data_IF_390429684389
#
_entry.id   IF_390429684389
#
_cell.length_a   1.000
_cell.length_b   1.000
_cell.length_c   1.000
_cell.angle_alpha   90.00
_cell.angle_beta   90.00
_cell.angle_gamma   90.00
#
_symmetry.space_group_name_H-M   'P 1'
#
loop_
_entity.id
_entity.type
_entity.pdbx_description
1 polymer ?
#
# COMPACT_ATOMS: atom_id res chain seq x y z
N UNK A 1 -0.66 -19.22 8.52
CA UNK A 1 0.44 -18.33 8.42
C UNK A 1 -0.44 -17.12 8.15
N UNK A 2 -0.21 -15.96 8.59
CA UNK A 2 -1.08 -14.87 8.02
C UNK A 2 -0.57 -14.04 6.99
N UNK A 3 -1.41 -14.55 6.28
CA UNK A 3 -1.02 -13.90 4.46
C UNK A 3 -1.28 -12.09 4.41
N UNK A 4 -0.07 -11.56 4.66
CA UNK A 4 -0.67 -10.00 4.21
C UNK A 4 -0.13 -9.82 2.99
N UNK A 5 -1.16 -8.63 2.63
CA UNK A 5 -1.18 -7.93 0.86
C UNK A 5 -0.87 -6.84 0.98
N UNK A 6 -0.08 -6.16 0.34
CA UNK A 6 0.60 -4.43 0.00
C UNK A 6 -0.42 -3.84 -0.83
N UNK A 7 -1.23 -2.79 -0.55
CA UNK A 7 -1.62 -2.34 -1.81
C UNK A 7 -0.71 -0.89 -1.92
N UNK A 8 -0.54 -0.72 -3.08
CA UNK A 8 0.53 -0.04 -3.83
C UNK A 8 -0.31 1.44 -4.37
N UNK A 9 0.14 2.55 -4.05
CA UNK A 9 -0.33 3.90 -4.42
C UNK A 9 0.88 4.39 -5.59
N UNK A 10 0.41 4.72 -6.71
CA UNK A 10 1.46 5.45 -7.47
C UNK A 10 1.15 6.99 -8.08
N UNK A 11 1.50 8.18 -7.51
CA UNK A 11 1.02 9.42 -7.70
C UNK A 11 0.98 10.10 -8.89
N UNK A 12 2.04 9.37 -9.45
CA UNK A 12 1.95 9.63 -11.31
C UNK A 12 2.60 8.46 -11.64
N UNK A 13 1.95 8.45 -13.33
CA UNK A 13 2.41 7.14 -14.25
C UNK A 13 3.81 6.90 -14.32
N UNK A 14 3.85 8.29 -14.45
CA UNK A 14 5.64 8.39 -15.43
C UNK A 14 6.62 8.43 -14.01
N UNK A 15 6.19 8.65 -12.95
CA UNK A 15 7.10 8.25 -11.70
C UNK A 15 7.39 7.02 -11.36
N UNK A 16 8.64 6.76 -10.68
CA UNK A 16 8.84 5.42 -9.99
C UNK A 16 8.46 5.62 -8.39
N UNK A 17 7.81 6.57 -7.82
CA UNK A 17 7.93 6.59 -6.29
C UNK A 17 6.20 5.97 -6.00
N UNK A 18 6.83 5.33 -5.43
CA UNK A 18 5.01 4.58 -4.75
C UNK A 18 5.15 4.64 -3.39
N UNK A 19 3.70 4.82 -3.07
CA UNK A 19 3.50 5.07 -1.50
C UNK A 19 2.54 3.23 -1.45
N UNK A 20 2.59 2.77 0.13
CA UNK A 20 2.10 1.83 0.34
C UNK A 20 2.13 1.04 1.66
N UNK A 21 0.92 0.52 1.65
CA UNK A 21 -0.06 0.40 3.17
C UNK A 21 -0.30 -0.96 3.33
N UNK A 22 0.03 -1.90 4.21
CA UNK A 22 -0.30 -3.44 4.47
C UNK A 22 -1.50 -3.67 5.26
N UNK A 23 -1.96 -4.24 4.59
CA UNK A 23 -3.39 -4.86 4.76
C UNK A 23 -3.67 -6.30 5.41
N UNK A 24 -5.14 -6.64 5.46
CA UNK A 24 -5.30 -7.62 6.11
C UNK A 24 -6.36 -8.04 4.55
N UNK A 25 -5.98 -9.11 3.77
CA UNK A 25 -6.58 -9.34 2.73
C UNK A 25 -7.84 -9.78 3.16
N UNK A 26 -8.97 -10.30 3.84
CA UNK A 26 -9.89 -10.66 3.27
C UNK A 26 -10.88 -9.59 4.07
N UNK A 27 -10.20 -8.79 4.63
CA UNK A 27 -10.63 -7.21 4.80
C UNK A 27 -10.61 -6.50 4.08
N UNK A 28 -9.67 -6.00 3.35
CA UNK A 28 -9.41 -5.10 2.25
C UNK A 28 -10.69 -5.78 1.03
N UNK A 29 -10.62 -6.60 1.22
CA UNK A 29 -11.21 -7.45 0.13
C UNK A 29 -13.02 -6.75 0.28
N UNK A 30 -13.33 -6.83 1.26
CA UNK A 30 -14.75 -6.88 1.81
C UNK A 30 -14.96 -5.08 1.56
N UNK A 31 -14.18 -4.66 1.94
CA UNK A 31 -14.00 -3.02 2.42
C UNK A 31 -14.16 -2.30 0.81
N UNK A 32 -13.14 -2.71 -0.36
CA UNK A 32 -12.47 -2.27 -1.30
C UNK A 32 -14.24 -2.57 -2.21
N UNK A 33 -15.08 -3.90 -2.19
CA UNK A 33 -16.14 -4.08 -2.60
C UNK A 33 -17.40 -2.95 -2.42
N UNK A 34 -17.25 -2.41 -1.21
CA UNK A 34 -18.18 -1.33 -1.02
C UNK A 34 -18.55 -1.67 0.69
N UNK A 35 -18.02 -2.38 1.31
CA UNK A 35 -18.48 -2.67 3.02
C UNK A 35 -17.72 -1.55 3.52
N UNK A 36 -18.17 -0.39 3.55
CA UNK A 36 -17.68 0.56 4.28
C UNK A 36 -17.88 0.67 5.99
N UNK A 37 -18.65 -0.08 6.47
CA UNK A 37 -18.48 -0.56 7.88
C UNK A 37 -17.37 -1.11 8.78
N UNK A 38 -17.04 -2.28 7.94
CA UNK A 38 -15.22 -2.32 8.74
C UNK A 38 -14.24 -1.14 8.70
N UNK A 39 -14.23 -0.65 9.65
CA UNK A 39 -13.31 0.18 10.05
C UNK A 39 -11.50 -0.16 9.54
N UNK A 40 -11.50 0.82 9.18
CA UNK A 40 -9.96 0.95 8.73
C UNK A 40 -8.73 0.24 9.57
N UNK A 41 -8.94 0.19 10.93
CA UNK A 41 -8.03 -0.40 11.94
C UNK A 41 -8.08 -1.61 11.56
N UNK A 42 -9.34 -2.45 11.03
CA UNK A 42 -9.42 -3.62 11.18
C UNK A 42 -9.02 -4.44 8.92
N UNK A 43 -8.91 -3.54 8.36
CA UNK A 43 -7.91 -3.56 7.26
C UNK A 43 -7.12 -3.59 6.99
N UNK A 44 -6.36 -2.75 8.03
CA UNK A 44 -5.02 -2.29 7.89
C UNK A 44 -3.85 -3.13 8.66
N UNK A 45 -3.07 -3.53 8.49
CA UNK A 45 -2.40 -4.31 9.85
C UNK A 45 -1.38 -3.11 10.63
N UNK A 46 -1.17 -2.26 9.95
CA UNK A 46 -0.64 -0.62 10.43
C UNK A 46 -1.21 0.67 9.55
N UNK A 47 -1.07 1.19 10.31
CA UNK A 47 -1.42 2.87 9.45
C UNK A 47 -0.20 3.31 9.34
N UNK A 48 1.16 2.37 9.01
CA UNK A 48 2.82 3.05 8.53
C UNK A 48 2.42 3.17 7.36
N UNK A 49 2.24 4.21 6.73
CA UNK A 49 2.71 4.44 5.22
C UNK A 49 3.79 4.22 4.64
N UNK A 50 4.25 3.26 3.77
CA UNK A 50 5.60 2.65 2.99
C UNK A 50 5.79 3.81 2.30
N UNK A 51 6.86 4.05 1.70
CA UNK A 51 7.45 4.94 0.76
C UNK A 51 8.68 4.05 -0.16
N UNK A 52 8.88 4.70 -1.36
CA UNK A 52 10.04 3.63 -2.01
C UNK A 52 9.68 4.59 -3.21
N UNK A 53 11.08 5.07 -3.77
CA UNK A 53 11.59 5.80 -4.68
C UNK A 53 11.82 4.99 -5.90
N UNK A 54 11.86 3.72 -5.79
CA UNK A 54 12.29 2.47 -6.94
C UNK A 54 10.86 1.65 -7.16
N UNK A 55 9.96 2.11 -6.75
CA UNK A 55 8.75 1.26 -6.57
C UNK A 55 8.60 0.08 -6.33
N UNK A 56 7.67 -0.89 -6.91
CA UNK A 56 7.74 -2.01 -5.71
C UNK A 56 8.55 -3.18 -5.51
N UNK A 57 9.90 -2.63 -5.97
CA UNK A 57 10.82 -3.71 -5.40
C UNK A 57 12.13 -2.62 -4.69
N UNK A 58 11.95 -1.99 -4.86
CA UNK A 58 12.80 -0.72 -4.00
C UNK A 58 12.95 -0.78 -2.22
N UNK A 59 13.45 -0.33 -1.87
CA UNK A 59 13.91 -0.37 -0.31
C UNK A 59 12.45 0.80 0.07
N UNK A 60 11.97 0.04 1.10
CA UNK A 60 9.86 0.55 2.04
C UNK A 60 11.20 1.47 2.85
N UNK A 61 10.97 2.41 2.83
CA UNK A 61 10.78 3.42 4.21
C UNK A 61 9.61 3.83 4.56
N UNK A 62 9.66 4.20 5.98
CA UNK A 62 8.66 5.28 6.24
C UNK A 62 8.16 6.30 5.12
N UNK A 63 7.23 6.89 4.91
CA UNK A 63 7.05 8.01 4.08
C UNK A 63 7.35 9.53 5.05
N UNK A 64 7.43 10.36 4.75
CA UNK A 64 7.75 11.52 5.93
C UNK A 64 6.06 12.28 5.22
N UNK A 65 6.11 13.26 6.44
CA UNK A 65 4.98 14.36 6.41
C UNK A 65 5.15 15.27 5.41
N UNK A 66 6.37 15.27 4.70
CA UNK A 66 6.23 16.46 3.52
C UNK A 66 6.19 15.98 2.40
N UNK A 67 6.69 14.50 2.26
CA UNK A 67 5.79 13.70 0.73
C UNK A 67 4.57 13.50 1.24
N UNK A 68 3.84 13.22 1.95
CA UNK A 68 2.36 13.00 2.15
C UNK A 68 1.68 14.23 1.81
N UNK A 69 2.28 15.51 2.49
CA UNK A 69 1.31 16.64 2.11
C UNK A 69 1.90 17.12 0.33
N UNK A 70 2.72 16.95 0.27
CA UNK A 70 3.13 16.85 -1.79
C UNK A 70 2.26 16.28 -2.27
N UNK A 71 2.29 14.99 -2.02
CA UNK A 71 0.96 14.03 -3.24
C UNK A 71 -0.40 14.29 -2.53
N UNK A 72 -0.53 13.72 -1.41
CA UNK A 72 -1.84 13.85 -0.95
C UNK A 72 -2.56 15.36 -0.10
N UNK A 73 -1.71 16.30 -0.26
CA UNK A 73 -2.33 17.47 0.05
C UNK A 73 -2.89 17.59 1.81
N UNK A 74 -2.40 16.46 2.55
CA UNK A 74 -2.46 16.37 3.86
C UNK A 74 -1.13 14.87 4.75
N UNK A 75 -1.05 15.10 5.54
CA UNK A 75 -0.22 14.15 6.37
C UNK A 75 -1.15 13.19 7.32
N UNK A 76 -2.44 13.66 7.20
CA UNK A 76 -3.15 12.74 8.29
C UNK A 76 -3.25 11.05 8.10
N UNK A 77 -2.81 10.60 8.69
CA UNK A 77 -2.77 8.62 8.73
C UNK A 77 -4.35 8.15 7.84
N UNK A 78 -5.25 8.37 8.62
CA UNK A 78 -6.01 7.55 8.13
C UNK A 78 -6.80 8.33 6.82
N UNK A 79 -6.68 9.45 6.52
CA UNK A 79 -6.86 9.87 5.45
C UNK A 79 -5.87 9.43 4.24
N UNK A 80 -4.93 9.32 4.42
CA UNK A 80 -4.30 9.30 3.75
C UNK A 80 -4.04 7.79 3.20
N UNK A 81 -4.17 6.92 4.07
CA UNK A 81 -4.32 5.31 4.08
C UNK A 81 -5.68 5.31 3.24
N UNK A 82 -6.63 5.98 3.52
CA UNK A 82 -8.29 5.65 2.83
C UNK A 82 -7.92 5.92 1.37
N UNK A 83 -6.90 6.64 1.18
CA UNK A 83 -6.50 7.14 -0.73
C UNK A 83 -6.12 6.17 -1.22
N UNK A 84 -4.94 5.44 -0.35
CA UNK A 84 -3.85 4.68 -0.96
C UNK A 84 -5.04 3.18 -0.91
N UNK A 85 -5.67 2.46 -0.18
CA UNK A 85 -6.43 1.62 -0.13
C UNK A 85 -7.53 1.84 -1.42
N UNK A 86 -8.15 3.22 -1.49
CA UNK A 86 -9.32 3.61 -2.91
C UNK A 86 -8.69 3.59 -3.98
N UNK A 87 -7.52 4.07 -4.45
CA UNK A 87 -6.92 4.32 -5.50
C UNK A 87 -5.56 3.58 -6.13
N UNK A 88 -5.23 2.52 -4.77
CA UNK A 88 -3.81 1.36 -4.92
C UNK A 88 -4.28 0.59 -5.90
N UNK A 89 -3.51 -0.26 -6.00
CA UNK A 89 -3.51 -1.85 -6.39
C UNK A 89 -3.28 -2.80 -5.46
N UNK A 90 -3.63 -3.46 -5.34
CA UNK A 90 -2.99 -4.71 -4.15
C UNK A 90 -1.93 -5.64 -4.83
N UNK A 91 -1.16 -6.15 -4.34
CA UNK A 91 -0.27 -7.16 -4.82
C UNK A 91 0.26 -7.61 -3.28
N UNK A 92 -0.21 -9.57 -3.83
CA UNK A 92 0.16 -10.04 -2.19
C UNK A 92 1.56 -10.27 -2.66
N UNK A 93 2.03 -9.86 -1.35
CA UNK A 93 3.45 -10.09 -0.86
C UNK A 93 3.82 -11.31 -0.29
N UNK A 94 3.99 -12.30 -1.32
CA UNK A 94 4.64 -14.00 -1.00
C UNK A 94 6.20 -12.92 -1.00
N UNK A 95 6.56 -13.31 0.41
CA UNK A 95 7.74 -12.81 0.35
C UNK A 95 8.95 -14.26 -0.27
N UNK A 96 8.90 -13.80 -1.20
CA UNK A 96 9.73 -15.31 -2.16
C UNK A 96 11.05 -14.24 -1.96
N UNK A 97 11.09 -15.53 -1.32
CA UNK A 97 12.78 -15.62 -1.26
C UNK A 97 12.74 -16.62 -2.30
N UNK A 98 13.84 -15.83 -3.42
CA UNK A 98 14.51 -16.53 -4.50
C UNK A 98 13.95 -17.06 -5.80
N UNK A 99 14.51 -16.54 -7.09
CA UNK A 99 14.21 -17.10 -8.39
C UNK A 99 12.93 -16.90 -9.11
N UNK A 100 13.11 -15.81 -9.64
CA UNK A 100 12.84 -15.22 -10.92
C UNK A 100 13.78 -15.97 -12.26
N UNK A 101 13.60 -17.26 -12.54
CA UNK A 101 14.13 -17.73 -14.21
C UNK A 101 13.35 -18.51 -14.32
N UNK A 102 12.20 -18.15 -15.09
CA UNK A 102 11.85 -18.92 -16.23
C UNK A 102 12.07 -18.14 -17.37
N UNK A 103 13.18 -18.26 -18.20
CA UNK A 103 13.25 -18.17 -19.71
C UNK A 103 13.32 -19.90 -20.02
N UNK A 104 12.54 -19.89 -21.42
CA UNK A 104 12.28 -20.80 -22.17
C UNK A 104 12.62 -22.31 -21.90
#
# INVERSE_FOLDING_TARGET
MKSTTQVFYKPSPTEHETFSVVVNPDEYKKWSQGDRTIPLVEVVDSFDIFYSEQGFQGKLGRASKQQLDNVFGTHTDDVVVAKILEAGTDQPTELSGGSAIKHR
#
